data_IF_738252442239
#
_entry.id   IF_738252442239
#
_cell.length_a   1.000
_cell.length_b   1.000
_cell.length_c   1.000
_cell.angle_alpha   90.00
_cell.angle_beta   90.00
_cell.angle_gamma   90.00
#
_symmetry.space_group_name_H-M   'P 1'
#
loop_
_entity.id
_entity.type
_entity.pdbx_description
1 polymer ?
#
# COMPACT_ATOMS: atom_id res chain seq x y z
N UNK A 1 41.11 5.18 7.23
CA UNK A 1 39.64 4.85 5.82
C UNK A 1 38.81 5.92 6.58
N UNK A 2 38.05 7.10 5.82
CA UNK A 2 37.50 8.46 6.32
C UNK A 2 35.98 7.98 5.85
N UNK A 3 35.41 7.92 6.84
CA UNK A 3 33.75 7.77 6.50
C UNK A 3 33.64 9.09 5.48
N UNK A 4 32.76 8.74 5.06
CA UNK A 4 32.19 9.56 3.57
C UNK A 4 30.99 10.20 4.25
N UNK A 5 31.00 11.14 5.96
CA UNK A 5 29.60 11.77 6.14
C UNK A 5 28.71 11.79 5.63
N UNK A 6 28.58 12.29 4.34
CA UNK A 6 27.19 12.96 3.56
C UNK A 6 26.55 11.87 2.97
N UNK A 7 25.78 10.76 3.70
CA UNK A 7 25.30 9.95 2.90
C UNK A 7 23.44 11.32 2.82
N UNK A 8 23.37 11.95 1.34
CA UNK A 8 22.41 12.89 1.06
C UNK A 8 21.35 12.12 0.84
N UNK A 9 20.73 10.86 1.19
CA UNK A 9 19.79 10.17 1.34
C UNK A 9 18.85 10.95 2.71
N UNK A 10 17.86 11.37 2.15
CA UNK A 10 16.86 11.78 3.04
C UNK A 10 16.42 10.96 3.63
N UNK A 11 16.56 10.85 5.27
CA UNK A 11 16.15 10.21 6.42
C UNK A 11 13.75 10.31 6.50
N UNK A 12 13.95 11.02 5.46
CA UNK A 12 12.23 11.46 5.48
C UNK A 12 11.71 10.15 4.47
N UNK A 13 11.16 9.32 4.81
CA UNK A 13 9.98 8.24 4.50
C UNK A 13 9.25 9.02 3.97
N UNK A 14 9.19 8.51 3.08
CA UNK A 14 7.53 9.15 2.09
C UNK A 14 5.89 7.59 1.98
N UNK A 15 5.51 7.90 2.31
CA UNK A 15 4.59 6.84 1.90
C UNK A 15 4.45 6.60 0.88
N UNK A 16 4.54 5.64 0.46
CA UNK A 16 4.22 5.20 -1.24
C UNK A 16 3.90 3.68 -1.57
N UNK A 17 3.12 3.71 -2.84
CA UNK A 17 2.33 2.59 -3.33
C UNK A 17 3.16 1.67 -4.00
N UNK A 18 3.63 0.68 -4.23
CA UNK A 18 4.36 -0.36 -5.37
C UNK A 18 3.03 -1.09 -6.06
N UNK A 19 3.69 -1.10 -7.28
CA UNK A 19 2.14 -2.17 -7.82
C UNK A 19 3.05 -3.54 -8.30
N UNK A 20 2.76 -4.89 -8.39
CA UNK A 20 3.00 -5.73 -9.32
C UNK A 20 1.93 -6.69 -9.35
N UNK A 21 1.71 -7.09 -11.03
CA UNK A 21 0.76 -7.79 -11.19
C UNK A 21 1.00 -9.72 -11.37
N UNK A 22 -0.06 -10.22 -10.87
CA UNK A 22 0.16 -11.58 -11.40
C UNK A 22 -1.10 -12.63 -11.16
N UNK A 23 -0.67 -13.27 -12.42
CA UNK A 23 -2.21 -14.16 -12.32
C UNK A 23 -3.75 -13.23 -12.62
N UNK A 24 -3.65 -12.60 -13.27
CA UNK A 24 -4.62 -11.55 -13.11
C UNK A 24 -5.22 -10.68 -11.71
N UNK A 25 -4.48 -10.78 -10.64
CA UNK A 25 -4.18 -10.09 -9.54
C UNK A 25 -3.42 -9.10 -9.76
N UNK A 26 -3.78 -7.88 -8.52
CA UNK A 26 -2.89 -6.63 -8.52
C UNK A 26 -2.45 -6.32 -7.06
N UNK A 27 -1.10 -6.67 -7.10
CA UNK A 27 -0.44 -6.71 -5.75
C UNK A 27 -0.05 -5.12 -5.27
N UNK A 28 -0.09 -4.41 -4.02
CA UNK A 28 -0.22 -3.15 -3.71
C UNK A 28 0.44 -3.43 -2.51
N UNK A 29 1.43 -2.59 -2.40
CA UNK A 29 2.54 -2.73 -1.44
C UNK A 29 2.76 -1.19 -0.68
N UNK A 30 1.82 -1.44 0.36
CA UNK A 30 2.00 0.26 0.39
C UNK A 30 3.04 0.44 1.61
N UNK A 31 4.06 0.95 1.65
CA UNK A 31 5.29 1.15 2.73
C UNK A 31 4.89 2.50 2.95
N UNK A 32 5.39 2.48 4.43
CA UNK A 32 5.96 3.87 5.54
C UNK A 32 4.34 4.71 5.81
N UNK A 33 3.27 4.44 5.60
CA UNK A 33 2.33 4.87 5.75
C UNK A 33 1.92 4.35 7.72
N UNK A 34 1.58 5.55 8.20
CA UNK A 34 1.56 5.77 9.38
C UNK A 34 -0.08 6.05 10.06
N UNK A 35 -0.72 6.66 8.71
CA UNK A 35 -1.93 6.20 8.84
C UNK A 35 -2.78 5.50 8.82
N UNK A 36 -4.06 5.77 9.35
CA UNK A 36 -5.11 4.35 9.53
C UNK A 36 -5.42 4.14 8.56
N UNK A 37 -5.67 5.04 7.17
CA UNK A 37 -6.37 4.71 6.00
C UNK A 37 -5.21 5.23 4.89
N UNK A 38 -5.60 4.52 3.74
CA UNK A 38 -4.23 5.02 2.42
C UNK A 38 -5.54 4.85 1.79
N UNK A 39 -5.46 5.92 0.92
CA UNK A 39 -6.05 6.16 -0.34
C UNK A 39 -5.42 6.28 -2.22
N UNK A 40 -5.37 4.90 -2.63
CA UNK A 40 -5.06 4.07 -3.89
C UNK A 40 -5.47 5.05 -5.07
N UNK A 41 -4.82 5.94 -5.22
CA UNK A 41 -6.17 6.66 -6.43
C UNK A 41 -5.83 5.88 -7.78
N UNK A 42 -5.06 4.98 -8.37
CA UNK A 42 -4.65 4.51 -9.53
C UNK A 42 -6.19 3.65 -9.56
N UNK A 43 -6.49 3.20 -8.60
CA UNK A 43 -7.53 1.85 -8.32
C UNK A 43 -9.12 2.88 -7.86
N UNK A 44 -9.78 4.14 -8.42
CA UNK A 44 -10.35 4.72 -8.66
C UNK A 44 -11.49 4.09 -9.47
N UNK A 45 -13.25 4.23 -8.91
CA UNK A 45 -13.70 3.55 -9.72
C UNK A 45 -13.72 4.09 -11.10
N UNK A 46 -13.47 5.13 -11.98
CA UNK A 46 -13.28 5.09 -13.05
C UNK A 46 -11.84 5.25 -13.74
N UNK A 47 -11.19 4.57 -13.33
CA UNK A 47 -9.42 4.34 -13.50
C UNK A 47 -9.24 2.88 -13.99
N UNK A 48 -10.11 2.41 -14.16
CA UNK A 48 -10.32 0.73 -14.26
C UNK A 48 -11.66 -0.22 -14.15
N UNK A 49 -10.99 -1.53 -13.61
CA UNK A 49 -11.82 -2.57 -13.19
C UNK A 49 -12.33 -2.25 -12.04
N UNK A 50 -13.83 -2.91 -11.43
CA UNK A 50 -14.32 -3.25 -10.02
C UNK A 50 -13.43 -4.20 -9.33
N UNK A 51 -13.09 -3.71 -8.26
CA UNK A 51 -12.60 -4.17 -7.23
C UNK A 51 -13.78 -5.33 -6.87
N UNK A 52 -13.23 -6.52 -7.19
CA UNK A 52 -13.68 -7.80 -6.74
C UNK A 52 -13.08 -8.66 -5.11
N UNK A 53 -12.00 -8.34 -4.82
CA UNK A 53 -11.96 -8.95 -2.94
C UNK A 53 -10.60 -7.74 -3.19
N UNK A 54 -10.27 -7.53 -1.63
CA UNK A 54 -8.90 -7.49 -1.44
C UNK A 54 -8.46 -8.33 -0.13
N UNK A 55 -7.41 -9.17 -0.35
CA UNK A 55 -6.55 -9.60 0.95
C UNK A 55 -5.25 -9.10 1.31
N UNK A 56 -4.97 -9.00 2.66
CA UNK A 56 -3.68 -8.45 2.99
C UNK A 56 -3.27 -9.88 3.31
N UNK A 57 -1.73 -9.55 2.41
CA UNK A 57 -0.63 -10.80 2.50
C UNK A 57 0.09 -10.98 4.13
N UNK A 58 0.15 -12.26 4.13
CA UNK A 58 0.18 -12.93 5.36
C UNK A 58 -0.30 -12.75 6.59
N UNK A 59 -1.64 -13.04 6.12
CA UNK A 59 -2.77 -12.69 7.33
C UNK A 59 -3.89 -13.60 7.24
N UNK A 60 -4.76 -13.39 7.21
CA UNK A 60 -6.58 -14.55 7.48
C UNK A 60 -7.40 -12.93 7.48
N UNK A 61 -6.67 -11.93 8.26
CA UNK A 61 -7.55 -11.00 8.35
C UNK A 61 -8.27 -10.41 7.12
N UNK A 62 -9.55 -9.85 7.66
CA UNK A 62 -10.44 -9.14 6.92
C UNK A 62 -9.96 -7.29 6.30
N UNK A 63 -9.84 -7.50 5.19
CA UNK A 63 -9.72 -5.76 4.62
C UNK A 63 -10.58 -5.33 4.38
N UNK A 64 -10.90 -3.73 5.79
CA UNK A 64 -11.78 -3.20 5.48
C UNK A 64 -11.55 -2.00 3.92
N UNK A 65 -11.92 -2.10 3.11
CA UNK A 65 -11.91 -1.56 1.95
C UNK A 65 -12.82 -0.57 1.37
N UNK A 66 -12.95 0.71 0.68
CA UNK A 66 -14.11 1.34 -0.11
C UNK A 66 -13.64 1.55 -1.78
N UNK A 67 -13.92 0.93 -2.94
CA UNK A 67 -13.94 1.79 -4.16
C UNK A 67 -14.47 3.14 -4.18
N UNK A 68 -14.10 4.35 -4.18
CA UNK A 68 -14.70 5.47 -4.29
C UNK A 68 -14.33 6.28 -6.02
N UNK A 69 -14.78 7.58 -6.10
CA UNK A 69 -14.39 8.01 -7.07
C UNK A 69 -13.27 8.40 -7.26
N UNK A 70 -12.57 9.05 -6.06
CA UNK A 70 -11.43 9.73 -5.32
C UNK A 70 -10.12 8.36 -5.54
N UNK A 71 -10.21 7.24 -5.23
CA UNK A 71 -9.55 6.06 -5.17
C UNK A 71 -9.90 4.80 -4.49
N UNK A 72 -9.25 3.87 -4.49
CA UNK A 72 -9.45 2.53 -3.34
C UNK A 72 -8.89 2.93 -2.15
N UNK A 73 -9.66 3.56 -0.92
CA UNK A 73 -9.32 3.49 0.13
C UNK A 73 -9.47 2.29 1.05
N UNK A 74 -8.49 1.92 2.05
CA UNK A 74 -7.91 0.67 2.62
C UNK A 74 -7.78 1.02 3.59
N UNK A 75 -8.08 0.27 4.93
CA UNK A 75 -7.82 0.60 6.23
C UNK A 75 -6.56 -0.25 6.34
N UNK A 76 -5.56 -0.11 7.14
CA UNK A 76 -4.38 -0.62 7.84
C UNK A 76 -4.39 -0.69 9.52
N UNK A 77 -3.93 -1.20 9.62
CA UNK A 77 -3.11 -1.71 11.16
C UNK A 77 -2.48 -0.25 11.45
N UNK A 78 -1.91 0.56 12.47
CA UNK A 78 -1.22 0.80 12.74
C UNK A 78 -0.11 0.20 13.47
N UNK A 79 0.87 0.67 13.06
CA UNK A 79 2.38 -0.13 13.39
C UNK A 79 2.74 1.28 14.18
N UNK A 80 3.39 0.58 15.68
CA UNK A 80 4.01 1.21 16.28
C UNK A 80 5.99 0.78 15.74
N UNK A 81 6.44 2.52 15.44
CA UNK A 81 7.34 2.54 15.16
C UNK A 81 8.36 1.76 15.60
N UNK A 82 9.22 1.01 14.86
CA UNK A 82 10.54 0.27 15.24
C UNK A 82 11.21 -0.17 14.08
N UNK A 83 9.88 -0.51 12.58
CA UNK A 83 10.52 -1.32 11.33
C UNK A 83 9.88 -0.42 10.34
N UNK A 84 10.20 -0.37 9.34
CA UNK A 84 9.36 0.17 8.32
C UNK A 84 8.68 -0.75 7.88
N UNK A 85 7.29 -0.08 8.32
CA UNK A 85 6.23 -1.46 7.83
C UNK A 85 5.65 -1.56 6.66
N UNK A 86 5.67 -2.72 5.87
CA UNK A 86 5.53 -2.40 4.35
C UNK A 86 4.36 -3.67 4.33
N UNK A 87 3.19 -3.07 3.89
CA UNK A 87 1.39 -4.09 4.06
C UNK A 87 1.37 -4.23 2.15
N UNK A 88 1.21 -5.10 2.34
CA UNK A 88 0.93 -6.04 1.19
C UNK A 88 -0.52 -6.57 0.97
N UNK A 89 -0.81 -6.08 -0.33
CA UNK A 89 -2.42 -6.38 -0.48
C UNK A 89 -2.82 -7.00 -2.02
N UNK A 90 -3.09 -8.17 -2.22
CA UNK A 90 -3.29 -8.76 -3.24
C UNK A 90 -5.03 -8.25 -3.84
N UNK A 91 -5.10 -7.75 -4.54
CA UNK A 91 -6.24 -6.81 -4.91
C UNK A 91 -6.67 -7.77 -6.24
N UNK A 92 -8.12 -8.13 -6.56
CA UNK A 92 -8.58 -9.02 -7.53
C UNK A 92 -9.47 -7.96 -7.72
N UNK A 93 -9.52 -7.78 -9.69
CA UNK A 93 -10.62 -7.29 -10.08
C UNK A 93 -11.58 -8.11 -11.16
N UNK A 94 -12.58 -7.12 -11.39
CA UNK A 94 -13.51 -8.26 -11.98
C UNK A 94 -13.74 -8.11 -13.18
#
# INVERSE_FOLDING_TARGET
MKDNEHDGTSKVIFPEVRFTSKDGAVYAYVCSVTDKDVVIKALALGNGDKIKSITRLNTTDKVKWKQTKTGLTIKIPVYTATEIPITGFKIELK
#
